data_IF_723057209269
#
_entry.id   IF_723057209269
#
_cell.length_a   1.000
_cell.length_b   1.000
_cell.length_c   1.000
_cell.angle_alpha   90.00
_cell.angle_beta   90.00
_cell.angle_gamma   90.00
#
_symmetry.space_group_name_H-M   'P 1'
#
loop_
_entity.id
_entity.type
_entity.pdbx_description
1 polymer ?
#
# COMPACT_ATOMS: atom_id res chain seq x y z
N UNK A 1 -18.77 11.50 8.85
CA UNK A 1 -18.46 12.19 8.34
C UNK A 1 -16.52 11.10 8.76
N UNK A 2 -16.29 11.01 8.14
CA UNK A 2 -14.81 9.83 7.76
C UNK A 2 -14.03 11.52 8.47
N UNK A 3 -13.23 11.23 9.65
CA UNK A 3 -12.27 11.89 10.37
C UNK A 3 -10.66 11.73 9.34
N UNK A 4 -10.63 12.92 8.48
CA UNK A 4 -8.92 12.73 7.80
C UNK A 4 -8.25 13.13 8.58
N UNK A 5 -7.58 12.22 9.78
CA UNK A 5 -6.62 12.73 10.23
C UNK A 5 -5.41 13.45 9.53
N UNK A 6 -5.06 15.03 9.97
CA UNK A 6 -3.82 15.38 9.14
C UNK A 6 -2.76 14.59 9.43
N UNK A 7 -1.85 13.79 8.95
CA UNK A 7 -0.79 12.85 9.34
C UNK A 7 0.25 13.90 8.40
N UNK A 8 0.94 14.36 9.72
CA UNK A 8 2.33 14.83 9.12
C UNK A 8 3.55 14.43 8.34
N UNK A 9 3.14 14.30 6.82
CA UNK A 9 4.01 13.23 6.27
C UNK A 9 5.77 13.55 6.71
N UNK A 10 6.47 12.64 6.82
CA UNK A 10 8.07 12.93 7.10
C UNK A 10 8.49 11.96 6.24
N UNK A 11 8.33 10.69 5.53
CA UNK A 11 9.52 9.93 5.17
C UNK A 11 8.55 9.24 4.38
N UNK A 12 9.31 9.18 2.96
CA UNK A 12 8.79 8.10 2.00
C UNK A 12 9.89 7.15 1.55
N UNK A 13 9.34 5.69 1.51
CA UNK A 13 10.22 4.70 1.73
C UNK A 13 10.11 4.27 0.16
N UNK A 14 10.50 4.25 -1.32
CA UNK A 14 10.37 3.23 -2.26
C UNK A 14 10.71 1.43 -1.74
N UNK A 15 9.74 1.06 -2.00
CA UNK A 15 10.25 -0.25 -2.19
C UNK A 15 10.28 -1.36 -3.22
N UNK A 16 9.64 -0.59 -4.04
CA UNK A 16 10.04 -1.16 -5.51
C UNK A 16 10.14 0.31 -6.72
N UNK A 17 10.52 0.80 -7.99
CA UNK A 17 10.24 1.59 -8.94
C UNK A 17 9.12 2.00 -8.71
N UNK A 18 8.02 1.41 -8.89
CA UNK A 18 6.66 1.83 -8.81
C UNK A 18 6.02 1.86 -7.42
N UNK A 19 6.53 1.23 -6.35
CA UNK A 19 5.67 1.23 -5.31
C UNK A 19 6.66 2.13 -3.92
N UNK A 20 5.63 2.93 -3.47
CA UNK A 20 6.22 3.73 -2.40
C UNK A 20 5.63 3.77 -1.02
N UNK A 21 6.11 3.74 0.34
CA UNK A 21 5.56 3.43 1.43
C UNK A 21 5.33 4.55 1.93
N UNK A 22 4.93 5.46 2.80
CA UNK A 22 4.84 6.32 3.47
C UNK A 22 4.84 6.47 4.47
N UNK A 23 5.28 7.45 5.66
CA UNK A 23 5.75 7.03 7.24
C UNK A 23 5.21 8.98 8.01
N UNK A 24 4.37 9.13 8.78
CA UNK A 24 4.36 9.96 9.39
C UNK A 24 5.79 9.89 10.23
N UNK A 25 5.95 11.39 11.48
CA UNK A 25 6.95 11.45 12.20
C UNK A 25 7.36 10.57 13.13
N UNK A 26 6.08 9.45 13.54
CA UNK A 26 6.84 8.71 14.50
C UNK A 26 7.03 7.14 13.58
N UNK A 27 7.22 7.17 12.46
CA UNK A 27 7.56 6.06 11.94
C UNK A 27 6.26 4.90 11.54
N UNK A 28 5.29 5.45 11.82
CA UNK A 28 4.03 4.77 11.70
C UNK A 28 3.69 4.78 10.24
N UNK A 29 2.85 3.98 9.39
CA UNK A 29 2.38 3.54 7.95
C UNK A 29 1.55 4.50 7.74
N UNK A 30 1.38 5.13 6.95
CA UNK A 30 0.27 5.98 6.56
C UNK A 30 -0.41 6.15 5.38
N UNK A 31 0.47 5.63 4.43
CA UNK A 31 -0.33 5.34 2.80
C UNK A 31 0.59 4.97 1.80
N UNK A 32 0.02 3.95 0.85
CA UNK A 32 1.13 3.20 0.24
C UNK A 32 0.54 3.93 -1.48
N UNK A 33 1.89 4.27 -2.07
CA UNK A 33 1.35 4.95 -3.17
C UNK A 33 1.93 4.04 -4.19
N UNK A 34 1.37 3.35 -5.59
CA UNK A 34 1.43 2.79 -7.35
C UNK A 34 0.99 3.67 -7.83
N UNK A 35 2.44 4.09 -8.64
CA UNK A 35 2.88 5.11 -9.53
C UNK A 35 2.22 4.74 -10.68
N UNK A 36 2.26 3.36 -11.16
CA UNK A 36 1.91 2.61 -12.56
C UNK A 36 0.88 1.59 -12.06
N UNK A 37 -0.33 1.92 -11.31
CA UNK A 37 -1.09 1.14 -10.57
C UNK A 37 -2.04 0.30 -11.84
N UNK A 38 -2.10 0.69 -13.13
CA UNK A 38 -3.00 -0.27 -14.02
C UNK A 38 -1.44 -1.28 -14.41
N UNK A 39 -0.75 -0.99 -14.26
CA UNK A 39 0.63 -1.61 -14.85
C UNK A 39 0.88 -2.98 -13.90
N UNK A 40 1.15 -2.59 -13.01
CA UNK A 40 1.19 -3.28 -11.81
C UNK A 40 0.35 -4.01 -10.79
N UNK A 41 -0.82 -3.73 -11.23
CA UNK A 41 -2.35 -4.81 -11.36
C UNK A 41 -3.19 -5.97 -12.16
N UNK A 42 -1.94 -5.30 -13.49
CA UNK A 42 -2.91 -6.12 -14.87
C UNK A 42 -4.05 -5.86 -14.97
N UNK A 43 -4.52 -4.45 -14.82
CA UNK A 43 -5.76 -4.05 -14.93
C UNK A 43 -5.95 -2.81 -15.52
N UNK A 44 -7.45 -2.33 -16.20
CA UNK A 44 -7.99 -0.92 -16.47
C UNK A 44 -7.66 0.22 -15.75
N UNK A 45 -7.15 1.75 -16.10
CA UNK A 45 -6.85 2.75 -15.09
C UNK A 45 -8.77 2.87 -14.79
N UNK A 46 -9.95 2.92 -15.31
CA UNK A 46 -11.48 3.03 -15.22
C UNK A 46 -11.29 2.09 -13.85
N UNK A 47 -11.33 0.40 -14.18
CA UNK A 47 -11.03 -0.24 -12.62
C UNK A 47 -10.86 0.48 -11.26
N UNK A 48 -9.82 0.81 -11.43
CA UNK A 48 -9.22 1.05 -10.68
C UNK A 48 -9.77 2.84 -9.87
N UNK A 49 -10.63 2.75 -10.64
CA UNK A 49 -11.55 4.36 -10.00
C UNK A 49 -12.45 3.96 -8.94
N UNK A 50 -12.98 2.57 -8.99
CA UNK A 50 -14.13 2.14 -8.69
C UNK A 50 -13.96 0.58 -7.68
N UNK A 51 -12.27 0.64 -6.77
CA UNK A 51 -11.74 -0.44 -5.94
C UNK A 51 -12.95 -0.62 -4.85
N UNK A 52 -13.76 -2.01 -4.85
CA UNK A 52 -14.36 -2.18 -4.01
C UNK A 52 -13.74 -2.70 -2.59
N UNK A 53 -12.68 -2.88 -2.48
CA UNK A 53 -12.16 -3.52 -1.10
C UNK A 53 -10.60 -3.36 -1.50
N UNK A 54 -9.64 -3.12 -0.49
CA UNK A 54 -8.17 -3.03 -0.23
C UNK A 54 -8.10 -3.60 1.51
N UNK A 55 -6.87 -4.88 0.93
CA UNK A 55 -6.17 -5.31 2.02
C UNK A 55 -4.87 -5.55 1.93
N UNK A 56 -4.14 -4.52 2.99
CA UNK A 56 -2.72 -4.29 2.53
C UNK A 56 -2.19 -4.82 4.03
N UNK A 57 -1.44 -5.36 3.89
CA UNK A 57 -0.34 -5.99 4.96
C UNK A 57 1.42 -5.51 5.00
N UNK A 58 1.66 -4.70 5.96
CA UNK A 58 2.90 -3.97 6.46
C UNK A 58 3.27 -4.94 7.22
N UNK A 59 4.61 -5.33 7.11
CA UNK A 59 5.65 -5.91 8.11
C UNK A 59 6.93 -5.37 7.76
N UNK A 60 7.29 -4.85 9.18
CA UNK A 60 8.79 -4.14 9.32
C UNK A 60 9.58 -5.08 10.29
N UNK A 61 11.06 -5.93 9.80
CA UNK A 61 11.50 -5.94 10.46
C UNK A 61 13.18 -5.67 10.72
N UNK A 62 14.41 -6.12 11.56
CA UNK A 62 15.44 -5.50 11.25
C UNK A 62 16.04 -5.64 10.09
N UNK A 63 15.77 -6.17 9.32
CA UNK A 63 16.31 -6.67 8.18
C UNK A 63 15.49 -6.16 6.66
N UNK A 64 14.16 -6.42 6.75
CA UNK A 64 13.17 -5.77 5.36
C UNK A 64 12.01 -5.26 5.94
N UNK A 65 11.37 -4.36 4.63
CA UNK A 65 10.17 -4.35 4.99
C UNK A 65 9.47 -4.91 3.93
N UNK A 66 8.47 -5.19 3.88
CA UNK A 66 7.33 -6.71 3.20
C UNK A 66 6.25 -5.48 3.51
N UNK A 67 5.83 -5.45 1.83
CA UNK A 67 3.78 -4.74 1.71
C UNK A 67 3.59 -5.60 0.96
N UNK A 68 2.34 -6.02 1.47
CA UNK A 68 1.27 -7.04 0.56
C UNK A 68 0.08 -5.99 0.09
N UNK A 69 -0.46 -5.82 -0.87
CA UNK A 69 -1.83 -5.02 -1.34
C UNK A 69 -2.48 -5.86 -1.79
N UNK A 70 -3.92 -6.34 -1.44
CA UNK A 70 -5.14 -7.05 -2.01
C UNK A 70 -5.94 -6.90 -2.52
N UNK A 71 -6.26 -6.23 -3.74
CA UNK A 71 -7.21 -5.37 -4.36
C UNK A 71 -8.41 -5.94 -4.94
N UNK A 72 -9.91 -5.82 -4.96
CA UNK A 72 -11.07 -6.30 -5.18
C UNK A 72 -11.86 -5.53 -5.95
N UNK A 73 -11.36 -5.61 -7.29
CA UNK A 73 -11.97 -4.69 -8.70
C UNK A 73 -12.93 -5.27 -9.26
N UNK A 74 -13.66 -3.95 -9.69
CA UNK A 74 -15.00 -4.39 -10.75
C UNK A 74 -14.22 -4.39 -12.13
N UNK A 75 -14.34 -5.82 -12.71
CA UNK A 75 -14.14 -5.98 -14.04
C UNK A 75 -14.98 -6.56 -14.96
N UNK A 76 -15.73 -5.94 -15.90
CA UNK A 76 -16.78 -5.73 -17.00
C UNK A 76 -18.18 -6.66 -16.28
N UNK A 77 -18.17 -6.12 -14.94
CA UNK A 77 -19.56 -7.04 -14.64
C UNK A 77 -19.17 -8.28 -13.42
N UNK A 78 -18.12 -8.28 -13.11
CA UNK A 78 -17.78 -9.15 -12.31
C UNK A 78 -16.73 -8.48 -11.38
N UNK A 79 -16.50 -8.63 -10.28
CA UNK A 79 -15.36 -8.74 -8.86
C UNK A 79 -14.23 -9.37 -9.80
N UNK A 80 -13.04 -9.11 -9.77
CA UNK A 80 -11.51 -9.75 -9.94
C UNK A 80 -10.97 -9.50 -8.38
N UNK A 81 -9.72 -10.02 -7.83
CA UNK A 81 -8.78 -10.11 -7.11
C UNK A 81 -7.76 -9.81 -8.13
N UNK A 82 -6.86 -8.38 -7.34
CA UNK A 82 -5.76 -8.25 -8.12
C UNK A 82 -4.81 -8.11 -6.70
N UNK A 83 -3.23 -8.66 -6.88
CA UNK A 83 -2.42 -8.17 -5.50
C UNK A 83 -0.90 -8.38 -6.22
N UNK A 84 -0.45 -7.01 -5.53
CA UNK A 84 0.78 -6.83 -5.50
C UNK A 84 1.41 -7.07 -4.14
N UNK A 85 2.65 -7.46 -4.33
CA UNK A 85 4.07 -7.41 -2.83
C UNK A 85 5.04 -6.23 -3.33
N UNK A 86 5.70 -5.59 -2.37
CA UNK A 86 6.75 -4.99 -2.14
C UNK A 86 7.52 -5.71 -1.49
N UNK A 87 8.82 -5.94 -1.79
CA UNK A 87 10.01 -5.65 -0.64
C UNK A 87 11.22 -5.05 -1.04
N UNK A 88 11.62 -4.10 0.22
CA UNK A 88 13.10 -3.31 0.48
C UNK A 88 14.08 -4.01 2.03
N UNK A 89 15.02 -3.52 1.72
CA UNK A 89 15.94 -3.30 3.04
C UNK A 89 15.35 -2.43 3.97
N UNK A 90 15.53 -3.07 5.44
CA UNK A 90 15.19 -1.92 6.15
C UNK A 90 16.50 -0.61 6.61
N UNK A 91 17.05 -0.37 5.46
CA UNK A 91 18.83 -0.01 6.05
C UNK A 91 18.15 1.45 6.77
N UNK A 92 17.19 2.47 6.73
CA UNK A 92 16.54 3.39 7.44
C UNK A 92 16.23 2.96 9.10
N UNK A 93 16.33 2.29 9.41
CA UNK A 93 15.82 2.07 11.06
C UNK A 93 14.48 1.85 11.33
N UNK A 94 13.93 1.81 10.36
CA UNK A 94 11.90 1.86 11.08
C UNK A 94 11.63 0.37 12.20
N UNK A 95 11.05 1.35 13.03
CA UNK A 95 10.67 0.05 13.65
C UNK A 95 9.75 -0.98 13.14
N UNK A 96 10.04 -2.09 14.22
CA UNK A 96 9.05 -3.45 14.30
C UNK A 96 7.48 -2.62 14.08
N UNK A 97 7.31 -3.37 12.80
CA UNK A 97 5.61 -3.21 12.88
C UNK A 97 4.89 -4.70 12.10
N UNK A 98 3.91 -4.79 12.46
CA UNK A 98 2.81 -5.92 11.88
C UNK A 98 1.52 -5.04 11.84
N UNK A 99 1.34 -4.45 10.94
CA UNK A 99 0.28 -4.14 11.06
C UNK A 99 -0.75 -4.46 9.58
N UNK A 100 -2.25 -4.45 9.58
CA UNK A 100 -2.69 -4.61 8.43
C UNK A 100 -3.99 -3.63 8.45
N UNK A 101 -4.21 -3.27 7.23
CA UNK A 101 -5.34 -2.41 6.98
C UNK A 101 -6.94 -3.26 5.88
N UNK A 102 -7.85 -3.11 6.13
CA UNK A 102 -8.67 -3.54 5.27
C UNK A 102 -9.84 -2.29 5.77
N UNK A 103 -9.86 -1.92 4.23
CA UNK A 103 -11.53 -1.16 3.37
C UNK A 103 -12.35 -2.32 3.49
N UNK A 104 -13.79 -1.77 3.55
CA UNK A 104 -15.45 -2.14 3.58
C UNK A 104 -16.41 -1.52 2.61
#
# INVERSE_FOLDING_TARGET
>A
MIKVDNFEHETSVPLTDDIIMDLNKKGEFIALEILNASHVLDTTPESLQNISNIDLTVKVNDYQIFVNSIFTLPIKGHEEIKATNATTTNDINIPFMDARLATA
#
